data_IF_019437775839
#
_entry.id   IF_019437775839
#
_cell.length_a   1.000
_cell.length_b   1.000
_cell.length_c   1.000
_cell.angle_alpha   90.00
_cell.angle_beta   90.00
_cell.angle_gamma   90.00
#
_symmetry.space_group_name_H-M   'P 1'
#
loop_
_entity.id
_entity.type
_entity.pdbx_description
1 polymer ?
#
# COMPACT_ATOMS: atom_id res chain seq x y z
N UNK A 1 -20.18 34.70 1.78
CA UNK A 1 -20.11 33.43 2.17
C UNK A 1 -19.04 33.17 1.23
N UNK A 2 -17.79 33.50 1.21
CA UNK A 2 -16.75 33.14 -0.19
C UNK A 2 -16.69 31.39 -0.47
N UNK A 3 -17.28 31.24 -1.33
CA UNK A 3 -17.11 30.07 -1.62
C UNK A 3 -15.73 29.82 -2.33
N UNK A 4 -14.72 28.68 -1.73
CA UNK A 4 -13.47 28.82 -1.82
C UNK A 4 -13.27 27.72 -2.66
N UNK A 5 -12.92 27.49 -4.30
CA UNK A 5 -13.02 26.28 -4.84
C UNK A 5 -11.87 26.50 -5.70
N UNK A 6 -10.98 25.39 -5.82
CA UNK A 6 -9.53 25.17 -6.62
C UNK A 6 -9.96 25.36 -8.47
N UNK A 7 -9.05 25.09 -8.93
CA UNK A 7 -9.10 25.39 -10.97
C UNK A 7 -10.30 24.78 -11.75
N UNK A 8 -10.11 23.63 -11.42
CA UNK A 8 -10.81 22.76 -12.18
C UNK A 8 -12.41 22.71 -11.55
N UNK A 9 -12.81 22.92 -9.86
CA UNK A 9 -13.97 22.94 -10.07
C UNK A 9 -14.41 24.70 -10.23
N UNK A 10 -13.39 25.39 -10.12
CA UNK A 10 -13.75 26.96 -10.44
C UNK A 10 -13.96 26.97 -12.50
N UNK A 11 -13.41 25.66 -13.19
CA UNK A 11 -13.81 26.05 -14.25
C UNK A 11 -15.24 25.09 -14.85
N UNK A 12 -15.22 24.26 -13.90
CA UNK A 12 -16.63 23.17 -13.73
C UNK A 12 -17.66 24.19 -13.63
N UNK A 13 -17.35 24.93 -12.29
CA UNK A 13 -18.68 25.84 -12.22
C UNK A 13 -18.90 27.44 -13.48
N UNK A 14 -17.59 27.42 -13.95
CA UNK A 14 -17.68 28.58 -14.91
C UNK A 14 -18.56 27.75 -16.48
N UNK A 15 -18.48 26.83 -16.28
CA UNK A 15 -18.84 26.05 -17.59
C UNK A 15 -20.27 25.90 -17.86
N UNK A 16 -20.88 25.57 -16.21
CA UNK A 16 -21.97 25.22 -15.47
C UNK A 16 -23.02 26.28 -15.63
N UNK A 17 -22.27 27.30 -15.16
CA UNK A 17 -23.21 29.08 -14.93
C UNK A 17 -23.19 29.31 -16.68
N UNK A 18 -22.42 28.85 -17.34
CA UNK A 18 -22.16 29.15 -19.09
C UNK A 18 -23.45 28.70 -20.10
N UNK A 19 -23.12 27.46 -19.36
CA UNK A 19 -24.54 26.65 -19.69
C UNK A 19 -26.24 26.74 -19.76
N UNK A 20 -25.99 27.00 -18.06
CA UNK A 20 -27.36 27.45 -17.77
C UNK A 20 -27.94 29.25 -18.22
N UNK A 21 -26.69 29.93 -18.51
CA UNK A 21 -27.01 31.17 -19.47
C UNK A 21 -27.05 30.89 -20.99
N UNK A 22 -26.69 29.97 -21.41
CA UNK A 22 -26.93 29.35 -22.66
C UNK A 22 -28.18 29.00 -22.85
N UNK A 23 -29.05 28.26 -21.74
CA UNK A 23 -30.76 27.45 -21.81
C UNK A 23 -31.31 28.54 -20.99
N UNK A 24 -31.27 29.53 -21.19
CA UNK A 24 -32.12 30.45 -20.51
C UNK A 24 -32.61 30.02 -18.72
N UNK A 25 -31.86 28.89 -18.45
CA UNK A 25 -32.14 28.73 -16.97
C UNK A 25 -31.97 30.24 -15.72
N UNK A 26 -31.00 30.65 -16.72
CA UNK A 26 -30.45 32.06 -15.35
C UNK A 26 -30.59 32.81 -16.38
N UNK A 27 -30.65 34.55 -15.96
CA UNK A 27 -30.12 35.35 -16.53
C UNK A 27 -28.72 36.05 -16.26
N UNK A 28 -28.38 36.72 -16.88
CA UNK A 28 -27.50 37.72 -17.21
C UNK A 28 -26.77 38.01 -16.00
N UNK A 29 -27.49 38.93 -14.71
CA UNK A 29 -26.70 39.28 -13.87
C UNK A 29 -27.11 38.48 -12.32
N UNK A 30 -27.67 37.38 -12.52
CA UNK A 30 -27.72 36.39 -11.81
C UNK A 30 -26.79 35.45 -12.33
N UNK A 31 -25.94 35.37 -13.48
CA UNK A 31 -24.74 34.92 -13.58
C UNK A 31 -23.43 35.36 -13.10
N UNK A 32 -23.55 36.60 -13.31
CA UNK A 32 -22.64 37.11 -12.75
C UNK A 32 -22.72 37.46 -11.55
N UNK A 33 -23.62 37.54 -10.28
CA UNK A 33 -23.33 36.98 -9.01
C UNK A 33 -23.15 35.61 -8.64
N UNK A 34 -23.74 34.85 -9.45
CA UNK A 34 -23.02 33.25 -8.95
C UNK A 34 -21.30 33.19 -9.07
N UNK A 35 -20.74 33.92 -10.45
CA UNK A 35 -19.00 34.03 -10.82
C UNK A 35 -18.49 34.65 -9.33
N UNK A 36 -19.43 35.96 -9.05
CA UNK A 36 -18.81 36.68 -7.81
C UNK A 36 -19.14 35.75 -6.52
N UNK A 37 -19.58 34.64 -6.66
CA UNK A 37 -19.89 34.12 -5.07
C UNK A 37 -19.13 33.08 -4.84
N UNK A 38 -18.11 32.77 -5.34
CA UNK A 38 -17.06 32.05 -5.41
C UNK A 38 -15.58 32.42 -5.46
N UNK A 39 -14.26 32.08 -5.21
CA UNK A 39 -13.20 32.54 -5.50
C UNK A 39 -12.30 31.59 -6.12
N UNK A 40 -11.61 31.31 -6.71
CA UNK A 40 -10.56 30.39 -7.56
C UNK A 40 -9.35 30.72 -7.00
N UNK A 41 -8.91 29.28 -5.85
CA UNK A 41 -7.75 29.63 -5.59
C UNK A 41 -6.86 28.94 -6.44
N UNK A 42 -5.71 29.52 -6.85
CA UNK A 42 -4.94 29.02 -7.81
C UNK A 42 -3.94 28.02 -7.97
N UNK A 43 -3.65 27.53 -6.28
CA UNK A 43 -2.59 26.77 -5.59
C UNK A 43 -3.43 25.45 -4.74
N UNK A 44 -3.24 24.42 -5.11
CA UNK A 44 -3.84 23.35 -4.34
C UNK A 44 -2.95 23.06 -2.94
N UNK A 45 -2.72 23.76 -2.17
CA UNK A 45 -2.18 23.53 -0.81
C UNK A 45 -2.87 22.32 0.14
N UNK A 46 -3.89 21.92 -0.39
CA UNK A 46 -4.04 20.51 0.09
C UNK A 46 -2.96 19.50 -0.56
N UNK A 47 -3.51 19.38 -1.54
CA UNK A 47 -2.24 18.49 -2.86
C UNK A 47 -0.74 18.76 -2.15
N UNK A 48 -0.35 20.06 -2.21
CA UNK A 48 0.82 19.65 -1.64
C UNK A 48 1.19 19.75 -0.76
N UNK A 49 0.09 19.62 0.50
CA UNK A 49 1.07 19.11 1.80
C UNK A 49 0.96 17.96 2.38
N UNK A 50 -0.27 16.92 1.30
CA UNK A 50 -0.44 15.52 1.35
C UNK A 50 0.97 15.16 0.26
N UNK A 51 1.45 15.76 -0.95
CA UNK A 51 2.54 14.98 -1.21
C UNK A 51 3.84 15.41 -0.87
N UNK A 52 3.98 16.67 -0.18
CA UNK A 52 5.16 16.89 0.45
C UNK A 52 5.62 16.20 1.77
N UNK A 53 4.29 15.91 2.53
CA UNK A 53 4.22 14.38 3.62
C UNK A 53 4.59 13.09 2.91
N UNK A 54 3.94 12.96 2.08
CA UNK A 54 4.72 11.52 1.94
C UNK A 54 6.15 11.53 0.77
N UNK A 55 6.49 12.52 0.56
CA UNK A 55 8.14 12.82 0.49
C UNK A 55 9.26 13.18 1.31
N UNK A 56 8.61 13.65 2.42
CA UNK A 56 9.20 13.37 3.71
C UNK A 56 9.13 12.43 4.38
N UNK A 57 8.19 11.63 4.15
CA UNK A 57 8.70 9.77 4.96
C UNK A 57 8.65 9.40 3.99
N UNK A 58 9.17 9.54 2.30
CA UNK A 58 9.85 8.75 1.93
C UNK A 58 11.12 8.64 1.87
N UNK A 59 11.85 10.00 1.85
CA UNK A 59 13.14 10.52 2.23
C UNK A 59 13.56 9.93 3.95
N UNK A 60 12.89 10.05 4.67
CA UNK A 60 13.40 9.12 5.89
C UNK A 60 12.99 8.08 5.96
N UNK A 61 12.39 7.21 5.25
CA UNK A 61 12.59 6.10 5.08
C UNK A 61 13.89 5.63 4.10
N UNK A 62 14.12 6.12 3.34
CA UNK A 62 15.39 6.59 2.14
C UNK A 62 16.61 6.47 3.56
N UNK A 63 16.96 7.20 4.15
CA UNK A 63 17.84 7.64 4.93
C UNK A 63 17.95 6.65 6.17
N UNK A 64 16.82 6.15 6.74
CA UNK A 64 16.91 4.90 7.68
C UNK A 64 18.00 3.72 6.73
N UNK A 65 17.10 4.01 5.83
CA UNK A 65 18.05 2.20 4.88
C UNK A 65 19.16 2.45 4.45
N UNK A 66 19.29 3.61 3.92
CA UNK A 66 20.81 4.43 3.59
C UNK A 66 21.72 3.91 4.67
N UNK A 67 21.10 4.64 5.70
CA UNK A 67 22.45 5.02 7.08
C UNK A 67 22.46 3.27 7.68
N UNK A 68 21.60 2.49 7.66
CA UNK A 68 21.39 0.88 7.85
C UNK A 68 22.16 0.13 6.74
N UNK A 69 22.57 0.70 5.52
CA UNK A 69 23.53 0.40 4.33
C UNK A 69 25.03 0.61 4.34
N UNK A 70 25.34 1.67 5.32
CA UNK A 70 27.02 2.54 5.34
C UNK A 70 27.18 1.72 6.56
N UNK A 71 28.50 1.60 6.25
CA UNK A 71 29.08 0.58 7.37
C UNK A 71 30.33 1.86 8.21
N UNK A 72 30.19 2.88 7.96
CA UNK A 72 30.90 3.96 8.65
C UNK A 72 29.81 4.81 9.07
N UNK A 73 28.44 4.88 8.55
CA UNK A 73 27.43 5.19 10.06
C UNK A 73 27.05 4.65 10.70
N UNK A 74 27.10 2.82 10.61
CA UNK A 74 26.86 1.94 11.35
C UNK A 74 28.17 1.93 12.81
N UNK A 75 28.99 2.05 12.19
CA UNK A 75 30.33 2.23 12.79
C UNK A 75 30.68 3.33 14.11
N UNK A 76 29.93 4.75 13.51
CA UNK A 76 29.95 5.82 14.25
C UNK A 76 28.36 5.44 15.15
N UNK A 77 27.70 5.41 14.67
CA UNK A 77 26.31 4.78 15.77
C UNK A 77 26.60 3.68 16.83
N UNK A 78 27.58 2.24 16.39
CA UNK A 78 27.74 1.76 17.20
C UNK A 78 28.76 2.28 18.54
N UNK A 79 29.66 3.48 18.03
CA UNK A 79 30.48 4.31 18.89
C UNK A 79 29.00 4.97 20.11
N UNK A 80 28.49 5.94 19.29
CA UNK A 80 27.41 6.41 20.12
C UNK A 80 26.73 6.05 21.02
N UNK A 81 26.17 4.51 20.64
CA UNK A 81 25.87 3.22 21.30
C UNK A 81 26.56 2.54 21.61
N UNK A 82 27.34 2.59 22.23
CA UNK A 82 28.06 2.27 23.91
C UNK A 82 27.14 2.24 25.03
N UNK A 83 25.71 2.38 24.73
CA UNK A 83 24.76 2.45 25.61
C UNK A 83 24.28 1.15 25.53
N UNK A 84 23.80 0.43 26.09
CA UNK A 84 23.36 -0.85 26.61
C UNK A 84 22.23 -0.70 25.46
N UNK A 85 21.90 -1.98 24.84
CA UNK A 85 20.63 -1.61 24.24
C UNK A 85 19.88 -1.99 25.15
N UNK A 86 19.42 -2.55 26.40
CA UNK A 86 18.17 -2.30 27.17
C UNK A 86 17.88 -0.67 27.59
N UNK A 87 19.38 0.09 27.90
CA UNK A 87 18.71 1.62 28.19
C UNK A 87 18.24 2.36 26.71
N UNK A 88 18.58 1.73 25.47
CA UNK A 88 17.96 2.32 24.22
C UNK A 88 16.42 1.65 24.02
N UNK A 89 16.18 0.46 24.01
CA UNK A 89 14.82 0.55 24.23
C UNK A 89 13.87 0.69 24.85
N UNK A 90 14.38 0.86 26.61
CA UNK A 90 13.22 1.86 27.12
C UNK A 90 13.12 3.51 26.89
N UNK A 91 14.53 3.90 26.18
CA UNK A 91 14.20 5.23 26.37
C UNK A 91 13.40 5.16 24.72
N UNK A 92 13.65 4.31 23.87
CA UNK A 92 12.80 4.44 22.25
C UNK A 92 11.59 3.96 22.99
N UNK A 93 11.00 3.14 23.55
CA UNK A 93 9.78 2.83 24.15
C UNK A 93 8.53 4.29 25.10
N UNK A 94 9.78 5.00 25.74
CA UNK A 94 9.03 6.43 25.95
C UNK A 94 8.70 7.08 24.88
N UNK A 95 10.16 7.29 23.89
CA UNK A 95 9.94 8.44 23.27
C UNK A 95 8.23 7.58 22.31
N UNK A 96 8.53 6.85 21.90
CA UNK A 96 7.10 5.87 21.42
C UNK A 96 5.78 6.03 21.79
N UNK A 97 5.53 6.22 23.25
CA UNK A 97 4.79 6.35 23.88
C UNK A 97 3.97 7.96 24.18
N UNK A 98 5.00 8.63 23.95
CA UNK A 98 5.27 10.05 23.95
C UNK A 98 4.48 10.71 22.61
N UNK A 99 5.08 10.13 21.92
CA UNK A 99 4.57 10.57 20.01
C UNK A 99 2.94 9.96 19.86
N UNK A 100 2.93 8.68 20.58
CA UNK A 100 1.38 8.65 20.34
C UNK A 100 0.19 9.45 21.29
N UNK A 101 0.86 9.80 22.66
CA UNK A 101 0.14 10.41 23.23
C UNK A 101 0.17 11.53 22.97
N UNK A 102 1.15 13.10 22.50
CA UNK A 102 1.26 13.63 21.72
C UNK A 102 0.00 14.22 20.63
N UNK A 103 0.29 13.04 19.76
CA UNK A 103 -0.49 12.33 18.92
C UNK A 103 -1.62 12.66 18.93
N UNK A 104 -2.55 12.18 20.09
CA UNK A 104 -3.68 12.09 20.37
C UNK A 104 -4.32 13.30 21.20
N UNK A 105 -3.18 14.23 22.20
CA UNK A 105 -3.54 15.39 22.37
C UNK A 105 -3.24 16.48 21.45
N UNK A 106 -3.02 16.32 20.04
CA UNK A 106 -2.81 17.54 18.99
C UNK A 106 -3.80 16.97 18.28
N UNK A 107 -4.52 15.70 18.26
CA UNK A 107 -5.66 15.48 17.55
C UNK A 107 -7.07 16.38 18.09
N UNK A 108 -6.87 16.27 19.09
CA UNK A 108 -8.08 16.91 20.20
C UNK A 108 -8.06 18.50 20.27
N UNK A 109 -6.56 19.13 19.97
CA UNK A 109 -7.13 20.18 19.76
C UNK A 109 -6.82 21.02 17.99
N UNK A 110 -6.34 20.60 17.16
CA UNK A 110 -6.11 20.59 16.20
C UNK A 110 -6.77 19.42 15.14
N UNK A 111 -7.62 19.40 15.18
CA UNK A 111 -8.77 18.14 14.42
C UNK A 111 -8.59 18.26 13.08
N UNK A 112 -8.75 18.98 12.12
CA UNK A 112 -8.90 20.26 11.06
C UNK A 112 -7.14 19.63 10.53
N UNK A 113 -6.05 19.25 10.94
CA UNK A 113 -4.71 18.58 10.59
C UNK A 113 -4.73 17.37 11.22
N UNK A 114 -5.27 17.02 9.80
CA UNK A 114 -5.26 15.54 10.05
C UNK A 114 -4.22 14.86 9.30
N UNK A 115 -3.36 15.36 8.21
CA UNK A 115 -2.30 14.86 7.69
C UNK A 115 -0.81 14.81 8.59
N UNK A 116 -1.14 16.15 9.35
CA UNK A 116 -0.11 15.88 10.39
C UNK A 116 -0.17 15.35 11.88
N UNK A 117 -1.30 15.21 12.14
CA UNK A 117 -1.74 14.23 13.17
C UNK A 117 -0.96 12.68 13.04
N UNK A 118 -1.58 11.85 11.33
CA UNK A 118 -1.37 10.83 11.25
C UNK A 118 0.13 10.82 11.25
N UNK A 119 1.08 11.99 10.41
CA UNK A 119 2.63 11.83 10.70
C UNK A 119 3.10 11.63 12.08
N UNK A 120 2.22 12.16 13.26
CA UNK A 120 2.76 11.66 14.38
C UNK A 120 2.77 10.30 15.11
N UNK A 121 1.65 9.73 14.46
CA UNK A 121 1.33 8.32 14.62
C UNK A 121 2.53 7.41 13.70
N UNK A 122 2.69 7.67 12.81
CA UNK A 122 3.80 7.45 11.97
C UNK A 122 4.75 7.15 12.23
N UNK A 123 5.58 8.57 13.40
CA UNK A 123 6.64 8.38 13.85
C UNK A 123 6.69 7.24 15.01
N UNK A 124 5.67 7.57 15.71
CA UNK A 124 5.16 6.89 16.68
C UNK A 124 5.17 5.19 16.82
N UNK A 125 4.75 4.77 15.32
CA UNK A 125 4.88 3.70 14.68
C UNK A 125 6.53 2.94 14.48
N UNK A 126 6.55 3.73 13.73
CA UNK A 126 8.47 3.48 13.56
C UNK A 126 9.10 3.61 14.75
N UNK A 127 9.04 4.28 15.68
CA UNK A 127 10.15 4.10 17.11
C UNK A 127 9.75 3.13 17.82
N UNK A 128 8.44 2.65 17.80
CA UNK A 128 8.13 1.69 18.36
C UNK A 128 8.91 0.33 17.58
N UNK A 129 8.78 -0.15 16.10
CA UNK A 129 10.03 -0.52 15.57
C UNK A 129 11.38 -1.18 16.20
N UNK A 130 12.10 0.14 15.80
CA UNK A 130 13.15 0.55 16.71
C UNK A 130 13.41 -0.01 17.86
N UNK A 131 12.18 0.26 18.68
CA UNK A 131 12.26 0.12 20.14
C UNK A 131 12.12 -1.69 20.24
N UNK A 132 11.69 -2.47 19.52
CA UNK A 132 11.87 -4.10 19.31
C UNK A 132 12.81 -4.33 18.65
N UNK A 133 13.30 -3.47 17.73
CA UNK A 133 14.67 -4.01 17.27
C UNK A 133 15.71 -4.08 18.00
N UNK A 134 15.90 -3.04 19.10
CA UNK A 134 17.14 -2.87 20.16
C UNK A 134 16.56 -4.02 21.71
N UNK A 135 15.17 -4.04 21.99
CA UNK A 135 14.75 -5.45 22.51
C UNK A 135 15.43 -6.51 22.22
N UNK A 136 15.65 -7.12 20.72
CA UNK A 136 16.30 -8.27 20.54
C UNK A 136 17.93 -8.20 20.69
N UNK A 137 18.44 -7.01 20.89
CA UNK A 137 19.73 -7.09 20.93
C UNK A 137 20.25 -7.33 23.26
N UNK A 138 19.08 -6.78 23.95
CA UNK A 138 19.03 -7.06 25.18
C UNK A 138 19.45 -8.56 25.56
N UNK A 139 20.11 -8.92 26.55
CA UNK A 139 20.38 -9.62 27.45
C UNK A 139 18.83 -10.51 27.82
N UNK A 140 18.06 -9.79 28.29
CA UNK A 140 16.84 -10.76 28.64
C UNK A 140 16.50 -11.63 27.12
N UNK A 141 16.43 -11.55 26.08
CA UNK A 141 15.89 -11.21 24.59
C UNK A 141 16.85 -12.46 24.09
N UNK A 142 18.03 -12.43 24.85
CA UNK A 142 19.18 -13.39 23.49
C UNK A 142 18.28 -14.91 23.19
N UNK A 143 17.36 -15.72 23.94
CA UNK A 143 16.79 -16.49 23.21
C UNK A 143 15.41 -16.83 22.71
N UNK A 144 14.94 -15.57 22.64
CA UNK A 144 13.65 -14.90 22.08
C UNK A 144 13.85 -15.44 20.48
N UNK A 145 13.26 -16.36 19.73
CA UNK A 145 12.97 -16.28 18.43
C UNK A 145 13.02 -14.64 17.46
N UNK A 146 13.25 -14.89 16.47
CA UNK A 146 13.09 -13.34 15.83
C UNK A 146 11.60 -12.65 15.62
N UNK A 147 11.11 -13.62 15.35
CA UNK A 147 9.45 -13.86 14.64
C UNK A 147 8.92 -12.63 16.06
N UNK A 148 9.10 -13.27 17.68
CA UNK A 148 8.50 -12.58 18.42
C UNK A 148 8.74 -10.76 18.67
N UNK A 149 10.02 -10.55 17.79
CA UNK A 149 10.41 -8.91 17.72
C UNK A 149 9.48 -8.52 16.63
N UNK A 150 8.88 -8.83 16.35
CA UNK A 150 7.72 -8.32 14.96
C UNK A 150 6.82 -8.75 15.49
N UNK A 151 6.16 -9.74 16.17
CA UNK A 151 4.55 -9.69 16.60
C UNK A 151 4.64 -8.85 17.55
N UNK A 152 5.55 -8.57 18.98
CA UNK A 152 5.19 -7.62 19.48
C UNK A 152 4.80 -5.95 19.53
N UNK A 153 5.61 -5.08 18.25
CA UNK A 153 4.97 -4.30 17.10
C UNK A 153 4.32 -4.14 16.85
N UNK A 154 3.52 -5.32 16.12
CA UNK A 154 2.35 -5.88 15.39
C UNK A 154 1.35 -5.86 16.47
N UNK A 155 1.07 -6.52 17.20
CA UNK A 155 0.24 -6.27 18.13
C UNK A 155 -0.19 -4.99 18.53
N UNK A 156 0.79 -4.60 19.20
CA UNK A 156 0.70 -2.76 19.51
C UNK A 156 -0.04 -2.41 18.34
N UNK A 157 0.37 -1.53 17.38
CA UNK A 157 -0.65 -1.57 16.63
C UNK A 157 -1.92 -2.03 15.82
N UNK A 158 -2.14 -3.00 16.19
CA UNK A 158 -3.78 -3.84 15.74
C UNK A 158 -4.23 -2.80 17.07
N UNK A 159 -3.58 -2.61 18.25
CA UNK A 159 -4.59 -2.66 19.61
C UNK A 159 -4.62 -0.43 19.12
N UNK A 160 -3.81 -0.35 18.82
CA UNK A 160 -3.17 1.44 18.79
C UNK A 160 -4.63 1.58 17.66
N UNK A 161 -4.44 0.71 16.53
CA UNK A 161 -4.94 1.39 15.41
C UNK A 161 -6.41 1.09 15.64
N UNK A 162 -6.78 0.44 16.15
CA UNK A 162 -8.36 0.09 16.37
C UNK A 162 -8.80 1.89 17.48
N UNK A 163 -8.17 1.78 18.67
CA UNK A 163 -8.43 2.76 19.51
C UNK A 163 -8.43 4.09 18.83
N UNK A 164 -6.85 4.60 18.37
CA UNK A 164 -6.87 5.36 18.09
C UNK A 164 -7.77 5.91 16.47
N UNK A 165 -8.71 4.74 15.85
CA UNK A 165 -9.21 4.77 14.79
C UNK A 165 -8.21 5.27 13.22
N UNK A 166 -6.78 4.83 13.38
CA UNK A 166 -5.99 4.90 12.69
C UNK A 166 -5.81 4.69 11.37
N UNK A 167 -5.85 4.93 10.40
CA UNK A 167 -6.34 3.98 8.88
C UNK A 167 -4.94 3.66 8.80
N UNK A 168 -3.33 4.76 8.98
CA UNK A 168 -2.39 4.26 8.67
C UNK A 168 -1.60 3.61 10.00
N UNK A 169 -2.13 3.64 11.19
CA UNK A 169 -1.34 2.66 12.09
C UNK A 169 -1.42 1.15 11.92
N UNK A 170 -2.66 1.24 11.27
CA UNK A 170 -3.93 0.05 11.03
C UNK A 170 -2.99 -0.57 9.73
N UNK A 171 -2.96 0.07 8.82
CA UNK A 171 -1.75 -0.70 7.45
C UNK A 171 -0.46 -0.78 7.85
N UNK A 172 -0.07 -0.18 9.05
CA UNK A 172 1.08 -0.81 9.63
C UNK A 172 1.32 -2.15 9.94
N UNK A 173 0.03 -2.23 10.90
CA UNK A 173 -0.19 -3.50 11.38
C UNK A 173 -0.64 -4.50 10.97
N UNK A 174 -1.46 -4.51 9.66
CA UNK A 174 -1.71 -5.73 8.75
C UNK A 174 0.11 -5.86 7.63
N UNK A 175 0.46 -4.85 7.93
CA UNK A 175 1.98 -5.24 6.91
C UNK A 175 3.09 -5.71 7.84
N UNK A 176 2.37 -5.57 9.43
CA UNK A 176 3.48 -6.21 10.63
C UNK A 176 2.74 -7.71 10.90
N UNK A 177 1.62 -7.89 10.14
CA UNK A 177 1.00 -9.04 10.25
C UNK A 177 1.63 -10.45 9.31
N UNK A 178 1.80 -9.45 7.64
CA UNK A 178 2.64 -10.13 6.83
C UNK A 178 3.95 -10.88 7.44
N UNK A 179 4.73 -9.70 7.78
CA UNK A 179 6.08 -9.90 8.12
C UNK A 179 5.90 -10.88 9.26
N UNK A 180 5.61 -10.59 10.18
CA UNK A 180 5.11 -11.77 11.15
C UNK A 180 4.77 -13.66 10.48
N UNK A 181 4.12 -13.57 10.10
CA UNK A 181 3.91 -14.86 9.38
C UNK A 181 5.12 -14.97 8.29
N UNK A 182 5.68 -14.14 7.72
CA UNK A 182 7.01 -14.52 6.93
C UNK A 182 7.77 -15.40 7.77
N UNK A 183 8.59 -14.53 9.07
CA UNK A 183 8.93 -15.15 9.74
C UNK A 183 8.83 -16.03 10.41
N UNK A 184 8.07 -16.16 10.82
CA UNK A 184 7.52 -17.34 12.00
C UNK A 184 7.17 -19.17 11.04
N UNK A 185 6.35 -18.66 10.06
CA UNK A 185 6.69 -19.82 9.12
C UNK A 185 7.94 -20.43 8.48
N UNK A 186 8.78 -19.61 8.14
CA UNK A 186 9.89 -19.48 7.80
C UNK A 186 11.09 -20.63 8.70
N UNK A 187 11.00 -19.93 10.51
CA UNK A 187 11.58 -20.52 11.25
C UNK A 187 11.07 -21.56 11.86
N UNK A 188 9.47 -21.82 11.48
CA UNK A 188 8.77 -23.34 11.90
C UNK A 188 9.35 -24.62 10.21
N UNK A 189 9.31 -23.43 9.50
CA UNK A 189 9.94 -24.65 8.26
C UNK A 189 11.14 -25.72 8.37
N UNK A 190 11.99 -25.08 9.20
CA UNK A 190 13.66 -25.73 9.43
C UNK A 190 14.28 -25.93 8.42
N UNK A 191 15.26 -27.05 7.95
CA UNK A 191 15.64 -27.44 6.87
C UNK A 191 14.87 -27.54 5.37
N UNK A 192 13.76 -27.56 5.89
CA UNK A 192 13.15 -27.55 4.58
C UNK A 192 12.07 -26.44 4.09
N UNK A 193 12.70 -25.99 3.28
CA UNK A 193 12.40 -24.15 2.62
C UNK A 193 10.76 -24.38 2.68
N UNK A 194 9.92 -25.16 2.61
CA UNK A 194 8.22 -25.52 2.18
C UNK A 194 7.98 -25.60 3.84
N UNK A 195 6.59 -24.87 4.38
CA UNK A 195 6.14 -24.53 5.86
C UNK A 195 4.78 -25.70 4.90
N UNK A 196 4.14 -26.36 5.25
CA UNK A 196 3.29 -27.78 5.51
C UNK A 196 2.61 -27.82 3.76
N UNK A 197 4.68 -27.83 2.83
CA UNK A 197 4.23 -28.42 1.62
C UNK A 197 4.25 -27.06 0.63
N UNK A 198 4.07 -25.77 1.61
CA UNK A 198 3.76 -24.27 1.30
C UNK A 198 5.10 -23.44 1.46
N UNK A 199 5.89 -23.24 -0.04
CA UNK A 199 6.69 -21.54 -0.36
C UNK A 199 5.96 -20.44 0.17
N UNK A 200 7.14 -19.74 0.11
CA UNK A 200 6.11 -18.41 0.67
C UNK A 200 5.42 -17.74 -0.22
N UNK A 201 5.48 -17.83 -1.51
CA UNK A 201 4.31 -17.51 -2.22
C UNK A 201 3.09 -18.03 -1.98
N UNK A 202 2.72 -18.81 -1.47
CA UNK A 202 1.60 -19.97 -1.80
C UNK A 202 1.10 -19.69 0.01
N UNK A 203 1.79 -19.56 0.82
CA UNK A 203 1.07 -19.23 2.46
C UNK A 203 1.13 -17.85 2.17
N UNK A 204 1.38 -16.70 1.13
CA UNK A 204 0.79 -15.68 1.49
C UNK A 204 -0.26 -15.39 0.93
N UNK A 205 -0.40 -16.34 -0.42
CA UNK A 205 -2.20 -16.24 -0.85
C UNK A 205 -2.81 -16.72 0.02
N UNK A 206 -2.57 -17.57 0.66
CA UNK A 206 -3.76 -17.94 1.93
C UNK A 206 -3.68 -16.63 3.22
N UNK A 207 -2.85 -16.18 3.86
CA UNK A 207 -3.11 -15.09 3.95
C UNK A 207 -3.30 -13.96 3.70
N UNK A 208 -3.18 -13.48 2.20
CA UNK A 208 -4.01 -12.56 1.29
C UNK A 208 -5.37 -12.67 1.22
N UNK A 209 -5.68 -14.16 1.21
CA UNK A 209 -7.28 -14.37 1.11
C UNK A 209 -7.84 -14.61 2.39
N UNK A 210 -7.07 -14.69 3.33
CA UNK A 210 -8.01 -14.35 5.11
C UNK A 210 -8.59 -13.05 5.65
N UNK A 211 -7.23 -12.09 4.99
CA UNK A 211 -7.19 -10.71 4.87
C UNK A 211 -8.50 -9.93 4.28
N UNK A 212 -8.57 -10.68 3.00
CA UNK A 212 -10.05 -10.55 2.32
C UNK A 212 -10.93 -10.92 2.98
N UNK A 213 -11.09 -11.89 3.00
CA UNK A 213 -12.16 -12.20 3.99
C UNK A 213 -12.34 -11.30 5.14
N UNK A 214 -11.46 -11.13 6.05
CA UNK A 214 -12.07 -10.69 7.33
C UNK A 214 -12.47 -8.73 6.72
N UNK A 215 -11.72 -8.14 6.02
CA UNK A 215 -12.38 -7.13 5.41
C UNK A 215 -13.78 -7.03 4.87
N UNK A 216 -13.92 -8.42 4.19
CA UNK A 216 -15.40 -8.65 4.31
C UNK A 216 -16.40 -8.37 5.34
N UNK A 217 -15.69 -9.11 6.46
CA UNK A 217 -16.39 -8.98 8.12
C UNK A 217 -16.24 -7.71 8.38
N UNK A 218 -15.56 -6.88 8.45
CA UNK A 218 -15.42 -5.40 9.11
C UNK A 218 -16.24 -4.84 8.53
N UNK A 219 -17.09 -4.91 7.00
CA UNK A 219 -17.96 -4.13 6.62
C UNK A 219 -19.58 -4.11 7.24
N UNK A 220 -19.53 -5.43 8.26
CA UNK A 220 -20.92 -5.54 9.24
C UNK A 220 -20.65 -4.82 10.21
N UNK A 221 -19.74 -4.42 10.53
CA UNK A 221 -19.73 -3.69 12.13
C UNK A 221 -19.06 -2.27 11.86
N UNK A 222 -20.45 -1.15 12.28
CA UNK A 222 -20.20 0.14 12.15
C UNK A 222 -18.91 1.18 12.64
N UNK A 223 -18.62 0.04 13.81
CA UNK A 223 -17.23 0.71 14.42
C UNK A 223 -15.97 0.54 14.18
N UNK A 224 -15.58 -0.53 13.10
CA UNK A 224 -14.50 -0.91 12.66
C UNK A 224 -14.76 -1.07 11.03
N UNK A 225 -15.59 -0.27 10.41
CA UNK A 225 -16.24 0.00 8.51
C UNK A 225 -14.61 0.70 8.50
N UNK A 226 -14.28 1.62 9.53
CA UNK A 226 -13.44 2.59 8.57
C UNK A 226 -12.13 1.86 8.49
N UNK A 227 -11.91 0.04 8.89
CA UNK A 227 -10.80 -0.31 8.32
C UNK A 227 -11.07 -0.97 6.99
N UNK A 228 -12.43 -1.25 6.43
CA UNK A 228 -12.65 -2.14 5.68
C UNK A 228 -11.82 -1.79 3.90
N UNK A 229 -11.67 -0.68 3.37
CA UNK A 229 -10.93 -0.61 2.63
C UNK A 229 -9.43 -0.65 2.82
N UNK A 230 -8.86 -0.48 3.81
CA UNK A 230 -6.99 -0.61 3.97
C UNK A 230 -7.10 -1.64 4.42
N UNK A 231 -7.90 -2.90 5.05
CA UNK A 231 -8.16 -4.46 5.11
C UNK A 231 -7.98 -5.20 4.05
N UNK A 232 -8.88 -4.38 2.71
CA UNK A 232 -8.94 -4.80 1.46
C UNK A 232 -8.15 -4.85 1.05
N UNK A 233 -7.29 -3.51 0.99
CA UNK A 233 -5.87 -3.18 0.16
C UNK A 233 -5.13 -4.16 0.43
N UNK A 234 -4.34 -4.10 1.54
CA UNK A 234 -3.67 -4.90 2.03
C UNK A 234 -3.98 -6.41 1.95
N UNK A 235 -4.69 -6.85 1.76
CA UNK A 235 -5.41 -8.30 1.55
C UNK A 235 -5.23 -9.08 -0.24
N UNK A 236 -6.07 -7.79 -0.76
CA UNK A 236 -6.11 -8.09 -2.39
C UNK A 236 -3.74 -7.91 -2.84
N UNK A 237 -3.26 -6.96 -2.00
CA UNK A 237 -1.77 -6.69 -2.75
C UNK A 237 -1.24 -7.83 -1.96
N UNK A 238 -1.67 -8.82 -0.76
CA UNK A 238 -0.70 -9.67 -0.63
C UNK A 238 -1.24 -10.87 -1.51
N UNK A 239 -2.58 -11.46 -1.63
CA UNK A 239 -2.98 -12.00 -2.31
C UNK A 239 -2.51 -12.22 -3.69
N UNK A 240 -2.66 -11.27 -4.54
CA UNK A 240 -2.34 -11.14 -6.05
C UNK A 240 -1.16 -11.16 -6.47
N UNK A 241 -0.15 -9.98 -5.70
CA UNK A 241 1.17 -10.35 -5.43
C UNK A 241 1.77 -11.93 -5.79
N UNK A 242 1.29 -12.68 -4.41
CA UNK A 242 1.92 -14.17 -4.04
C UNK A 242 1.22 -14.69 -5.36
N UNK A 243 0.30 -14.86 -5.93
CA UNK A 243 -0.33 -15.61 -7.10
C UNK A 243 0.30 -15.16 -8.15
N UNK A 244 0.67 -14.16 -8.44
CA UNK A 244 1.99 -13.53 -9.48
C UNK A 244 3.23 -14.39 -9.23
N UNK A 245 3.86 -14.32 -8.06
CA UNK A 245 4.96 -15.13 -8.00
C UNK A 245 4.77 -16.46 -7.89
N UNK A 246 3.58 -17.40 -7.86
CA UNK A 246 3.56 -18.18 -8.00
C UNK A 246 3.65 -19.00 -9.53
N UNK A 247 3.09 -17.74 -10.60
CA UNK A 247 3.50 -17.83 -12.06
C UNK A 247 4.50 -17.81 -12.47
N UNK A 248 5.67 -17.55 -11.82
CA UNK A 248 7.01 -17.10 -11.86
C UNK A 248 7.86 -18.27 -11.26
N UNK A 249 7.61 -18.80 -10.55
CA UNK A 249 8.15 -19.64 -9.15
C UNK A 249 7.64 -21.18 -8.75
N UNK A 250 6.47 -21.06 -9.11
CA UNK A 250 5.77 -22.27 -8.59
C UNK A 250 5.48 -22.73 -6.93
N UNK A 251 5.48 -23.65 -7.02
CA UNK A 251 5.77 -24.75 -5.68
C UNK A 251 6.34 -25.31 -5.41
N UNK A 252 8.08 -24.74 -5.38
CA UNK A 252 8.96 -25.49 -5.06
C UNK A 252 9.47 -25.67 -3.71
N UNK A 253 10.39 -26.27 -3.39
CA UNK A 253 11.02 -26.15 -1.97
C UNK A 253 12.50 -25.44 -2.40
N UNK A 254 13.40 -25.38 -3.34
CA UNK A 254 14.44 -24.53 -3.27
C UNK A 254 14.69 -23.71 -4.64
N UNK A 255 15.46 -22.78 -4.64
CA UNK A 255 15.69 -21.97 -6.35
C UNK A 255 16.48 -23.19 -6.86
N UNK A 256 17.18 -23.78 -6.22
CA UNK A 256 18.09 -24.49 -7.09
C UNK A 256 17.08 -25.70 -7.82
N UNK A 257 15.98 -26.48 -7.40
CA UNK A 257 14.96 -26.94 -8.12
C UNK A 257 13.94 -26.37 -8.62
N UNK A 258 14.06 -24.66 -8.43
CA UNK A 258 13.35 -24.36 -9.99
C UNK A 258 13.79 -24.06 -10.98
N UNK A 259 15.43 -23.45 -10.67
CA UNK A 259 16.14 -23.48 -12.07
C UNK A 259 16.45 -24.62 -12.83
N UNK A 260 15.99 -25.89 -12.07
CA UNK A 260 16.18 -27.07 -13.29
C UNK A 260 14.83 -27.12 -14.53
N UNK A 261 13.38 -26.43 -13.79
CA UNK A 261 12.36 -26.67 -14.05
C UNK A 261 11.67 -25.58 -15.52
N UNK A 262 11.43 -26.23 -16.61
CA UNK A 262 11.22 -25.46 -17.97
C UNK A 262 9.39 -24.78 -17.35
N UNK A 263 9.53 -23.57 -17.52
CA UNK A 263 8.19 -22.83 -17.10
C UNK A 263 6.87 -22.72 -17.93
N UNK A 264 7.06 -24.10 -18.79
CA UNK A 264 6.11 -24.82 -19.44
C UNK A 264 5.18 -25.56 -18.17
N UNK A 265 5.92 -26.08 -17.01
CA UNK A 265 5.36 -26.80 -16.29
C UNK A 265 4.04 -26.09 -15.63
N UNK A 266 4.37 -24.95 -15.13
CA UNK A 266 3.93 -23.89 -14.25
C UNK A 266 2.92 -23.18 -15.42
N UNK A 267 2.49 -23.54 -16.32
CA UNK A 267 1.25 -23.12 -16.92
C UNK A 267 0.10 -23.35 -15.68
N UNK A 268 0.09 -24.17 -15.05
CA UNK A 268 -1.58 -23.94 -14.38
C UNK A 268 -1.76 -23.28 -13.57
N UNK A 269 -0.14 -22.28 -12.54
CA UNK A 269 -0.70 -21.57 -11.88
C UNK A 269 -0.57 -20.28 -12.91
N UNK A 270 -0.58 -19.64 -14.37
CA UNK A 270 -0.56 -18.93 -15.50
C UNK A 270 -2.02 -19.13 -15.28
N UNK A 271 -3.07 -20.11 -15.23
CA UNK A 271 -4.65 -20.36 -15.83
C UNK A 271 -5.27 -20.08 -14.64
N UNK A 272 -4.75 -20.69 -13.78
CA UNK A 272 -5.38 -20.15 -12.27
C UNK A 272 -5.28 -18.56 -11.97
N UNK A 273 -4.50 -17.57 -12.50
CA UNK A 273 -4.13 -16.30 -12.21
C UNK A 273 -4.93 -15.88 -13.14
N UNK A 274 -4.91 -16.42 -14.54
CA UNK A 274 -5.83 -15.62 -15.38
C UNK A 274 -7.20 -15.47 -14.82
N UNK A 275 -7.85 -16.93 -14.76
CA UNK A 275 -9.00 -17.26 -14.08
C UNK A 275 -9.31 -16.50 -12.79
N UNK A 276 -8.51 -16.49 -11.53
CA UNK A 276 -8.41 -14.90 -10.25
C UNK A 276 -9.01 -13.94 -10.78
N UNK A 277 -8.12 -13.45 -11.85
CA UNK A 277 -7.99 -11.87 -12.12
C UNK A 277 -8.86 -11.46 -13.39
N UNK A 278 -9.46 -12.41 -13.77
CA UNK A 278 -11.13 -12.42 -14.63
C UNK A 278 -12.36 -12.13 -13.65
N UNK A 279 -12.19 -13.10 -13.12
CA UNK A 279 -13.31 -13.19 -11.35
C UNK A 279 -13.52 -11.99 -10.58
N UNK A 280 -12.31 -11.54 -10.50
CA UNK A 280 -12.20 -10.11 -9.92
C UNK A 280 -12.30 -8.77 -10.48
N UNK A 281 -12.25 -9.14 -11.34
CA UNK A 281 -12.60 -7.82 -12.78
C UNK A 281 -14.13 -7.99 -13.21
N UNK A 282 -14.22 -9.10 -12.86
CA UNK A 282 -16.21 -9.44 -13.03
C UNK A 282 -16.51 -8.82 -11.85
N UNK A 283 -16.39 -9.24 -10.75
CA UNK A 283 -16.59 -9.44 -9.39
C UNK A 283 -16.83 -7.59 -9.00
N UNK A 284 -15.63 -6.72 -9.58
CA UNK A 284 -15.57 -5.74 -9.05
C UNK A 284 -16.52 -4.58 -9.95
N UNK A 285 -16.93 -5.28 -10.84
CA UNK A 285 -17.36 -4.26 -11.90
C UNK A 285 -19.06 -4.57 -11.36
N UNK A 286 -19.64 -5.95 -11.11
CA UNK A 286 -20.56 -6.47 -10.55
C UNK A 286 -21.66 -5.90 -9.26
N UNK A 287 -20.38 -5.55 -8.52
CA UNK A 287 -20.80 -4.93 -7.22
C UNK A 287 -20.31 -3.41 -6.82
N UNK A 288 -19.59 -2.82 -8.10
CA UNK A 288 -18.70 -1.29 -8.11
C UNK A 288 -18.00 -1.06 -6.71
N UNK A 289 -17.27 -2.27 -6.89
CA UNK A 289 -15.87 -2.01 -6.22
C UNK A 289 -14.55 -1.56 -7.07
N UNK A 290 -14.08 -0.21 -6.98
CA UNK A 290 -13.21 0.11 -8.55
C UNK A 290 -11.56 -0.67 -7.85
N UNK A 291 -11.30 -0.96 -6.07
CA UNK A 291 -10.34 -1.30 -5.69
C UNK A 291 -10.00 -3.01 -6.33
N UNK A 292 -10.97 -3.76 -6.27
CA UNK A 292 -10.61 -5.06 -6.39
C UNK A 292 -11.13 -5.43 -8.10
N UNK A 293 -11.57 -4.39 -8.70
CA UNK A 293 -11.26 -4.42 -10.33
C UNK A 293 -10.16 -4.04 -10.86
N UNK A 294 -9.64 -2.72 -10.50
CA UNK A 294 -8.42 -2.44 -10.62
C UNK A 294 -7.12 -3.16 -9.99
N UNK A 295 -7.03 -3.93 -9.35
CA UNK A 295 -6.19 -5.21 -8.68
C UNK A 295 -6.26 -6.13 -9.69
N UNK A 296 -7.74 -6.92 -10.59
CA UNK A 296 -8.10 -7.91 -11.27
C UNK A 296 -6.95 -7.35 -12.58
N UNK A 297 -7.27 -6.09 -12.91
CA UNK A 297 -7.18 -5.44 -14.03
C UNK A 297 -5.20 -5.01 -14.51
N UNK A 298 -5.06 -4.96 -13.27
CA UNK A 298 -3.61 -4.64 -13.08
C UNK A 298 -3.05 -5.51 -12.96
N UNK A 299 -3.01 -6.77 -12.31
CA UNK A 299 -2.67 -7.98 -12.33
C UNK A 299 -3.06 -8.91 -13.52
N UNK A 300 -4.03 -9.09 -14.21
CA UNK A 300 -4.35 -9.35 -15.67
C UNK A 300 -3.09 -8.79 -16.16
N UNK A 301 -2.95 -7.66 -16.38
CA UNK A 301 -1.73 -6.99 -17.58
C UNK A 301 -0.76 -7.67 -17.26
N UNK A 302 -0.14 -7.48 -15.55
CA UNK A 302 1.42 -7.70 -15.43
C UNK A 302 1.85 -9.37 -15.99
N UNK A 303 0.31 -10.39 -15.53
CA UNK A 303 0.36 -11.96 -15.78
C UNK A 303 0.84 -12.17 -17.13
N UNK A 304 0.14 -11.00 -18.41
CA UNK A 304 -0.09 -11.26 -19.66
C UNK A 304 1.75 -10.97 -20.42
N UNK A 305 1.91 -9.67 -19.34
CA UNK A 305 3.10 -9.24 -19.94
C UNK A 305 4.63 -10.27 -19.47
N UNK A 306 4.16 -10.95 -18.72
CA UNK A 306 5.14 -11.82 -17.60
C UNK A 306 5.41 -12.48 -18.79
N UNK A 307 4.29 -13.25 -19.18
CA UNK A 307 3.96 -14.78 -20.30
C UNK A 307 4.79 -14.09 -21.44
N UNK A 308 4.22 -12.55 -21.88
CA UNK A 308 5.45 -12.11 -23.25
C UNK A 308 7.06 -12.27 -23.11
N UNK A 309 6.71 -11.66 -21.97
CA UNK A 309 8.62 -11.67 -22.09
C UNK A 309 9.19 -13.13 -21.90
N UNK A 310 8.45 -13.97 -21.21
CA UNK A 310 9.05 -15.05 -21.26
C UNK A 310 9.12 -16.36 -22.38
N UNK A 311 8.08 -16.33 -23.59
CA UNK A 311 8.13 -16.63 -24.53
C UNK A 311 8.94 -15.71 -25.70
N UNK A 312 8.67 -14.60 -25.70
CA UNK A 312 9.42 -14.08 -26.85
C UNK A 312 10.58 -13.11 -26.68
N UNK A 313 11.16 -13.00 -25.23
CA UNK A 313 12.38 -12.60 -25.09
C UNK A 313 13.71 -13.57 -26.37
N UNK A 314 13.87 -14.64 -26.04
CA UNK A 314 14.43 -15.28 -26.68
C UNK A 314 14.32 -15.38 -28.02
N UNK A 315 12.81 -15.47 -28.95
CA UNK A 315 12.38 -15.76 -30.08
C UNK A 315 12.24 -15.24 -31.08
N UNK A 316 11.96 -13.66 -30.54
CA UNK A 316 11.78 -11.87 -31.61
C UNK A 316 12.64 -11.42 -31.24
N UNK A 317 13.24 -11.35 -32.66
CA UNK A 317 14.19 -9.84 -33.02
C UNK A 317 13.68 -9.00 -31.70
N UNK A 318 14.95 -8.18 -31.10
CA UNK A 318 14.30 -7.46 -30.60
C UNK A 318 13.96 -5.93 -30.61
N UNK A 319 14.17 -5.52 -31.81
CA UNK A 319 13.53 -4.38 -32.12
C UNK A 319 12.10 -4.54 -32.86
N UNK A 320 11.34 -5.88 -32.82
CA UNK A 320 10.41 -6.10 -33.03
C UNK A 320 9.38 -6.78 -31.70
N UNK A 321 9.88 -7.39 -31.08
CA UNK A 321 10.03 -7.18 -29.77
C UNK A 321 9.40 -5.53 -28.59
N UNK A 322 10.12 -5.05 -28.67
CA UNK A 322 9.92 -3.72 -28.19
C UNK A 322 8.79 -2.91 -29.15
N UNK A 323 8.68 -2.80 -30.49
CA UNK A 323 7.79 -2.23 -31.35
C UNK A 323 6.21 -3.03 -30.82
N UNK A 324 6.23 -4.11 -30.64
CA UNK A 324 5.19 -4.98 -30.20
C UNK A 324 4.29 -4.80 -29.07
N UNK A 325 5.55 -4.53 -28.08
CA UNK A 325 5.01 -3.71 -26.43
C UNK A 325 4.50 -2.35 -26.53
N UNK A 326 5.61 -1.70 -27.26
CA UNK A 326 5.15 -0.16 -27.41
C UNK A 326 3.59 0.04 -27.92
N UNK A 327 3.21 -0.90 -29.37
CA UNK A 327 1.95 -0.89 -29.76
C UNK A 327 0.92 -0.97 -29.10
N UNK A 328 1.14 -2.35 -27.94
CA UNK A 328 0.37 -2.80 -26.73
C UNK A 328 0.29 -1.60 -25.92
N UNK A 329 1.16 -0.94 -25.66
CA UNK A 329 0.79 0.04 -24.63
C UNK A 329 0.27 1.20 -24.92
N UNK A 330 0.71 2.12 -26.14
CA UNK A 330 0.00 2.63 -26.92
C UNK A 330 -1.80 2.24 -26.71
N UNK A 331 -1.83 1.44 -27.07
CA UNK A 331 -3.76 0.75 -27.22
C UNK A 331 -4.00 0.70 -26.09
N UNK A 332 -3.38 0.08 -25.35
CA UNK A 332 -4.34 0.60 -23.74
C UNK A 332 -4.26 2.10 -22.97
N UNK A 333 -3.39 2.74 -23.39
CA UNK A 333 -3.21 4.10 -23.23
C UNK A 333 -4.45 4.97 -23.96
N UNK A 334 -4.37 4.92 -25.42
CA UNK A 334 -5.41 5.71 -25.79
C UNK A 334 -7.00 5.07 -25.43
N UNK A 335 -7.07 4.01 -25.62
CA UNK A 335 -8.23 3.84 -24.71
C UNK A 335 -8.65 3.67 -23.19
N UNK A 336 -7.97 3.91 -22.72
CA UNK A 336 -8.17 4.67 -21.09
C UNK A 336 -8.01 5.95 -21.11
N UNK A 337 -7.33 7.12 -22.41
CA UNK A 337 -7.31 7.95 -22.48
C UNK A 337 -9.35 8.46 -23.14
N UNK A 338 -9.75 7.93 -24.40
CA UNK A 338 -10.99 7.87 -24.48
C UNK A 338 -12.25 7.74 -23.26
N UNK A 339 -12.25 6.74 -22.65
CA UNK A 339 -12.57 6.44 -21.49
C UNK A 339 -12.77 7.44 -20.17
N UNK A 340 -11.91 8.38 -20.54
CA UNK A 340 -11.41 9.38 -18.89
C UNK A 340 -12.23 10.60 -19.67
N UNK A 341 -12.17 10.81 -21.30
CA UNK A 341 -13.01 12.06 -21.84
C UNK A 341 -14.48 11.95 -21.79
N UNK A 342 -14.65 10.50 -22.12
CA UNK A 342 -16.01 10.28 -21.74
C UNK A 342 -16.85 10.96 -20.35
N UNK A 343 -15.89 10.35 -19.44
CA UNK A 343 -16.30 10.78 -18.02
C UNK A 343 -16.18 12.41 -17.69
N UNK A 344 -15.49 13.10 -18.63
CA UNK A 344 -15.73 14.69 -18.49
C UNK A 344 -16.70 15.17 -19.58
N UNK A 345 -17.75 14.86 -20.51
CA UNK A 345 -18.41 14.64 -21.31
C UNK A 345 -19.47 15.01 -20.55
N UNK A 346 -20.19 14.48 -19.33
CA UNK A 346 -21.34 13.96 -18.68
C UNK A 346 -21.11 15.12 -17.50
#
# INVERSE_FOLDING_TARGET
MDIKVNKRQGQLLNDTIAQWQQQQLIDNQQAQQLRQSYQIISFDWKLLAVYSFWIAIACFILSVVLLVADDYLIALISRLINTPASVLTITSTIIAGLLFVLGVKRRQHYPEKTVSNEAMFFFGVLITAVASGFLSHTTLALHWRESVFILIPTAIYLVIGIQLRSVLVWLFALLGVGLWVLTETSYLAQDHYLFWGMNIPLRFAIVGALIIGLSASLKYNSRLLFLHEATLFIGLMYFFNALWMLTIFGNYDSLSAWSHIKQIELWGWSVAMMLVTLSAIFYGIKNNNPLIRAFGIIFLLLCLYSRYFEFFWGTLHKALFFAILALSFWGIGSRAEKIWQLGNKN
#
